data_IF_201891452954
#
_entry.id   IF_201891452954
#
_cell.length_a   1.000
_cell.length_b   1.000
_cell.length_c   1.000
_cell.angle_alpha   90.00
_cell.angle_beta   90.00
_cell.angle_gamma   90.00
#
_symmetry.space_group_name_H-M   'P 1'
#
loop_
_entity.id
_entity.type
_entity.pdbx_description
1 polymer ?
#
# COMPACT_ATOMS: atom_id res chain seq x y z
N UNK A 1 -22.04 1.99 9.56
CA UNK A 1 -21.87 1.29 8.60
C UNK A 1 -20.33 1.06 10.03
N UNK A 2 -19.54 0.37 9.71
CA UNK A 2 -18.49 0.15 10.44
C UNK A 2 -17.23 0.33 9.03
N UNK A 3 -16.34 1.10 9.61
CA UNK A 3 -14.94 1.88 8.68
C UNK A 3 -14.43 -0.12 8.14
N UNK A 4 -14.54 0.22 6.56
CA UNK A 4 -13.71 -1.67 6.34
C UNK A 4 -12.29 -1.03 5.83
N UNK A 5 -11.51 -2.01 6.77
CA UNK A 5 -10.26 -2.11 6.67
C UNK A 5 -9.40 -1.73 5.40
N UNK A 6 -10.05 -1.82 4.52
CA UNK A 6 -9.32 -1.58 3.26
C UNK A 6 -9.23 0.07 2.47
N UNK A 7 -8.06 -0.18 2.34
CA UNK A 7 -7.38 1.11 2.01
C UNK A 7 -7.62 1.62 0.07
N UNK A 8 -7.81 2.47 -0.45
CA UNK A 8 -7.40 2.44 -1.94
C UNK A 8 -6.44 2.83 -2.48
N UNK A 9 -5.47 2.20 -2.87
CA UNK A 9 -3.65 2.26 -3.46
C UNK A 9 -4.43 3.19 -4.74
N UNK A 10 -3.90 4.64 -5.11
CA UNK A 10 -4.21 5.21 -6.37
C UNK A 10 -2.74 5.45 -7.38
N UNK A 11 -1.61 4.30 -7.09
CA UNK A 11 -0.75 4.70 -8.07
C UNK A 11 -0.68 4.03 -9.15
N UNK A 12 -2.03 3.76 -10.24
CA UNK A 12 -2.29 3.24 -11.20
C UNK A 12 -3.39 4.69 -11.47
N UNK A 13 -3.40 5.43 -11.07
CA UNK A 13 -4.21 6.70 -11.19
C UNK A 13 -3.29 7.83 -12.34
N UNK A 14 -1.99 7.61 -11.70
CA UNK A 14 -0.72 8.56 -11.87
C UNK A 14 0.00 7.29 -12.99
N UNK A 15 0.59 6.19 -12.79
CA UNK A 15 0.99 5.54 -13.49
C UNK A 15 0.89 3.96 -13.88
N UNK A 16 1.24 3.55 -15.09
CA UNK A 16 1.35 2.04 -15.65
C UNK A 16 1.74 1.45 -14.54
N UNK A 17 1.29 0.81 -12.94
CA UNK A 17 1.98 0.07 -12.40
C UNK A 17 1.37 -1.38 -12.20
N UNK A 18 2.38 -2.31 -11.97
CA UNK A 18 2.07 -3.75 -11.71
C UNK A 18 2.32 -4.75 -12.70
N UNK A 19 3.19 -5.98 -13.04
CA UNK A 19 3.17 -6.39 -13.71
C UNK A 19 2.09 -7.34 -14.25
N UNK A 20 1.00 -6.92 -14.13
CA UNK A 20 -0.66 -8.02 -13.95
C UNK A 20 -1.29 -6.72 -14.72
N UNK A 21 -0.65 -5.79 -14.74
CA UNK A 21 -1.57 -4.77 -14.97
C UNK A 21 -2.14 -4.75 -16.92
N UNK A 22 -2.71 -4.73 -16.96
CA UNK A 22 -3.33 -4.98 -18.93
C UNK A 22 -3.95 -4.11 -19.58
N UNK A 23 -4.86 -2.95 -18.40
CA UNK A 23 -5.59 -2.13 -18.56
C UNK A 23 -4.58 -0.58 -18.91
N UNK A 24 -3.76 -0.58 -18.65
CA UNK A 24 -3.28 0.99 -18.28
C UNK A 24 -3.44 2.02 -17.47
N UNK A 25 -3.15 2.90 -17.15
CA UNK A 25 -3.90 4.21 -16.51
C UNK A 25 -5.33 4.48 -16.82
N UNK A 26 -6.07 4.59 -15.37
CA UNK A 26 -7.83 5.10 -15.79
C UNK A 26 -8.18 6.05 -16.39
N UNK A 27 -8.85 6.44 -17.57
CA UNK A 27 -9.45 8.30 -17.52
C UNK A 27 -9.67 9.20 -16.13
N UNK A 28 -9.59 10.32 -16.30
CA UNK A 28 -10.20 11.03 -15.43
C UNK A 28 -11.67 10.10 -14.88
N UNK A 29 -12.56 10.16 -15.81
CA UNK A 29 -14.16 9.56 -15.32
C UNK A 29 -14.34 8.57 -14.83
N UNK A 30 -13.17 7.46 -15.31
CA UNK A 30 -13.00 6.14 -14.30
C UNK A 30 -12.60 5.71 -13.14
N UNK A 31 -11.69 7.11 -12.66
CA UNK A 31 -11.39 7.96 -11.40
C UNK A 31 -12.41 7.97 -10.86
N UNK A 32 -13.27 8.95 -11.30
CA UNK A 32 -14.57 9.81 -10.49
C UNK A 32 -15.50 8.59 -9.98
N UNK A 33 -15.43 7.75 -10.94
CA UNK A 33 -16.39 6.76 -10.76
C UNK A 33 -15.68 5.20 -9.58
N UNK A 34 -14.52 5.31 -9.55
CA UNK A 34 -13.91 4.25 -9.02
C UNK A 34 -13.71 5.12 -7.54
N UNK A 35 -13.04 6.41 -7.21
CA UNK A 35 -13.66 7.17 -5.88
C UNK A 35 -15.26 7.05 -5.04
N UNK A 36 -16.08 7.50 -6.21
CA UNK A 36 -17.02 7.05 -5.57
C UNK A 36 -18.22 6.03 -5.18
N UNK A 37 -17.84 5.23 -6.16
CA UNK A 37 -17.79 3.59 -5.65
C UNK A 37 -16.99 2.94 -4.48
N UNK A 38 -15.89 3.69 -3.99
CA UNK A 38 -15.10 2.99 -3.20
C UNK A 38 -15.52 4.04 -2.26
N UNK A 39 -16.17 5.05 -1.86
CA UNK A 39 -16.86 5.55 -1.02
C UNK A 39 -18.17 5.30 -0.07
N UNK A 40 -19.12 4.72 -1.04
CA UNK A 40 -20.26 4.11 -0.74
C UNK A 40 -20.30 2.56 -0.72
N UNK A 41 -19.08 2.00 -0.79
CA UNK A 41 -19.05 1.18 -0.30
C UNK A 41 -17.73 1.26 0.49
N UNK A 42 -18.13 1.45 1.69
CA UNK A 42 -17.26 1.90 3.00
C UNK A 42 -15.74 2.14 3.10
N UNK A 43 -15.32 2.45 2.36
CA UNK A 43 -13.89 2.59 2.08
C UNK A 43 -13.57 4.40 2.06
N UNK A 44 -12.68 4.57 3.22
CA UNK A 44 -12.69 5.89 3.87
C UNK A 44 -11.46 6.51 3.94
N UNK A 45 -10.49 5.68 2.98
CA UNK A 45 -8.90 6.17 3.28
C UNK A 45 -8.53 5.78 2.24
N UNK A 46 -7.40 6.91 0.96
CA UNK A 46 -6.65 6.46 0.04
C UNK A 46 -5.39 6.85 0.34
N UNK A 47 -4.65 6.24 -0.34
CA UNK A 47 -3.22 6.12 -0.53
C UNK A 47 -2.34 6.61 -1.52
N UNK A 48 -1.66 7.58 -1.74
CA UNK A 48 -0.77 8.15 -3.10
C UNK A 48 0.56 8.10 -2.61
N UNK A 49 0.98 9.16 -3.67
CA UNK A 49 2.74 9.20 -3.60
C UNK A 49 2.81 10.70 -4.21
N UNK A 50 3.93 11.59 -4.40
CA UNK A 50 4.35 12.42 -4.58
C UNK A 50 5.08 11.98 -5.98
N UNK A 51 5.47 10.89 -5.61
CA UNK A 51 6.10 9.91 -6.81
C UNK A 51 5.16 9.61 -7.58
N UNK A 52 4.23 8.99 -7.34
CA UNK A 52 3.47 8.23 -8.68
C UNK A 52 2.81 9.02 -9.66
N UNK A 53 3.87 9.83 -10.29
CA UNK A 53 3.16 10.50 -11.63
C UNK A 53 2.28 11.76 -11.34
N UNK A 54 0.88 11.67 -11.99
CA UNK A 54 -0.22 12.77 -11.73
C UNK A 54 -1.15 11.95 -10.40
N UNK A 55 -0.65 10.69 -9.80
CA UNK A 55 -1.95 10.23 -9.19
C UNK A 55 -2.51 11.37 -8.85
N UNK A 56 -1.52 12.28 -7.55
CA UNK A 56 -2.11 13.45 -6.47
C UNK A 56 -3.07 14.10 -7.06
N UNK A 57 -2.48 14.53 -8.67
CA UNK A 57 -3.54 15.60 -9.21
C UNK A 57 -4.84 14.92 -10.17
N UNK A 58 -4.83 13.77 -10.41
CA UNK A 58 -6.13 12.84 -10.33
C UNK A 58 -6.88 12.67 -9.89
N UNK A 59 -6.35 12.37 -8.21
CA UNK A 59 -7.16 12.03 -7.21
C UNK A 59 -7.57 13.46 -6.78
N UNK A 60 -7.19 14.59 -6.72
CA UNK A 60 -7.61 15.75 -6.04
C UNK A 60 -8.75 16.23 -6.62
N UNK A 61 -8.57 16.51 -8.51
CA UNK A 61 -9.85 16.62 -9.40
C UNK A 61 -11.09 15.34 -8.98
N UNK A 62 -10.55 14.02 -8.59
CA UNK A 62 -11.52 13.33 -8.02
C UNK A 62 -12.62 13.55 -7.06
N UNK A 63 -11.70 13.97 -6.31
CA UNK A 63 -12.03 13.97 -4.69
C UNK A 63 -13.50 15.52 -4.87
N UNK A 64 -12.81 16.56 -5.55
CA UNK A 64 -13.47 17.20 -6.09
C UNK A 64 -14.98 17.37 -6.65
N UNK A 65 -14.46 16.64 -7.88
CA UNK A 65 -15.77 16.46 -8.47
C UNK A 65 -16.55 15.29 -7.82
N UNK A 66 -16.15 14.79 -6.99
CA UNK A 66 -17.29 13.57 -6.14
C UNK A 66 -18.22 14.33 -4.51
N UNK A 67 -17.72 15.61 -4.42
CA UNK A 67 -17.68 16.09 -3.28
C UNK A 67 -17.01 15.66 -2.07
N UNK A 68 -16.11 14.72 -2.01
CA UNK A 68 -15.51 13.45 -1.16
C UNK A 68 -14.05 14.34 -0.38
N UNK A 69 -13.63 15.50 -0.60
CA UNK A 69 -12.47 15.89 -0.61
C UNK A 69 -12.22 16.73 1.13
N UNK A 70 -13.70 16.43 1.72
CA UNK A 70 -14.01 16.97 3.44
C UNK A 70 -13.87 15.27 4.32
N UNK A 71 -13.98 14.19 3.60
CA UNK A 71 -14.75 12.78 4.40
C UNK A 71 -13.58 11.99 3.79
N UNK A 72 -12.94 12.10 2.77
CA UNK A 72 -11.41 11.39 2.74
C UNK A 72 -10.03 11.14 3.62
N UNK A 73 -10.09 10.51 3.96
CA UNK A 73 -8.59 10.82 5.00
C UNK A 73 -7.55 10.50 3.81
N UNK A 74 -6.91 11.10 3.57
CA UNK A 74 -5.47 10.84 2.57
C UNK A 74 -3.88 10.70 3.12
N UNK A 75 -3.37 9.60 2.61
CA UNK A 75 -2.05 9.22 3.12
C UNK A 75 -1.45 9.61 1.62
N UNK A 76 0.27 10.48 1.88
CA UNK A 76 0.47 10.56 0.73
C UNK A 76 1.93 10.24 1.10
N UNK A 77 3.09 10.11 0.67
CA UNK A 77 4.29 10.09 0.85
C UNK A 77 5.40 11.63 0.27
N UNK A 78 6.82 11.49 1.01
CA UNK A 78 7.50 12.85 0.67
C UNK A 78 8.21 12.32 -0.92
N UNK A 79 8.36 13.79 -1.48
CA UNK A 79 8.75 13.36 -2.79
C UNK A 79 10.14 12.88 -2.99
N UNK A 80 10.88 11.98 -3.21
CA UNK A 80 12.37 11.31 -3.34
C UNK A 80 13.12 12.40 -2.95
N UNK A 81 13.83 11.91 -2.02
CA UNK A 81 14.81 12.91 -1.11
C UNK A 81 16.44 12.52 -2.15
N UNK A 82 17.36 13.13 -2.67
CA UNK A 82 18.69 12.90 -2.49
C UNK A 82 19.19 12.85 -1.62
N UNK A 83 20.25 11.32 -1.65
CA UNK A 83 20.71 10.83 -0.05
C UNK A 83 22.00 11.96 0.75
N UNK A 84 22.38 12.86 -0.37
CA UNK A 84 23.46 13.78 0.18
C UNK A 84 22.49 15.37 0.95
N UNK A 85 20.97 14.88 0.64
CA UNK A 85 20.52 16.45 1.76
C UNK A 85 21.04 16.62 3.10
N UNK A 86 21.38 17.97 3.43
CA UNK A 86 21.81 18.58 4.29
C UNK A 86 20.34 18.54 4.89
N UNK A 87 20.27 18.70 6.26
CA UNK A 87 18.80 18.90 7.16
C UNK A 87 18.18 20.05 6.63
N UNK A 88 19.01 21.37 6.42
CA UNK A 88 18.56 22.23 6.32
C UNK A 88 17.48 22.18 4.81
N UNK A 89 18.28 21.59 3.71
CA UNK A 89 17.88 20.94 2.49
C UNK A 89 16.59 20.17 2.48
N UNK A 90 16.83 19.29 3.52
CA UNK A 90 15.87 18.23 3.61
C UNK A 90 14.68 19.03 4.28
N UNK A 91 14.75 20.20 5.25
CA UNK A 91 13.02 20.52 5.48
C UNK A 91 12.81 21.95 4.26
N UNK A 92 13.67 22.35 3.40
CA UNK A 92 12.67 22.37 2.23
C UNK A 92 12.17 22.33 1.30
N UNK A 93 12.72 20.76 1.15
CA UNK A 93 12.82 20.07 0.47
C UNK A 93 10.88 19.32 0.75
N UNK A 94 10.68 19.30 2.35
CA UNK A 94 9.66 18.12 2.70
C UNK A 94 8.72 19.03 2.49
N UNK A 95 8.86 20.52 3.07
CA UNK A 95 7.18 21.34 2.91
C UNK A 95 7.22 21.49 1.92
N UNK A 96 7.91 21.87 1.15
CA UNK A 96 7.58 22.01 -0.15
C UNK A 96 6.86 21.08 -1.14
N UNK A 97 7.55 19.69 -0.82
CA UNK A 97 6.76 18.39 -1.02
C UNK A 97 5.22 18.28 -0.96
N UNK A 98 4.90 18.70 0.85
CA UNK A 98 3.48 18.91 1.14
C UNK A 98 3.18 19.70 0.71
N UNK A 99 3.27 20.97 0.77
CA UNK A 99 2.79 22.09 -0.09
C UNK A 99 2.09 21.61 -1.58
N UNK A 100 3.23 21.07 -2.05
CA UNK A 100 2.66 20.46 -3.80
C UNK A 100 1.65 19.39 -4.11
N UNK A 101 1.69 18.82 -2.72
CA UNK A 101 1.11 17.45 -2.32
C UNK A 101 -0.53 18.20 -2.08
N UNK A 102 -0.69 19.04 -1.27
CA UNK A 102 -2.28 19.72 -0.81
C UNK A 102 -2.07 20.29 -1.57
N UNK A 103 -1.70 21.00 -2.34
CA UNK A 103 -2.08 21.91 -3.81
C UNK A 103 -2.42 20.90 -4.79
N UNK A 104 -2.35 19.85 -5.44
CA UNK A 104 -2.49 18.27 -6.29
C UNK A 104 -3.53 18.23 -5.56
N UNK A 105 -4.04 17.53 -4.54
CA UNK A 105 -4.55 17.07 -3.67
C UNK A 105 -6.10 17.90 -3.54
N UNK A 106 -6.03 19.13 -3.86
CA UNK A 106 -6.81 20.21 -3.42
C UNK A 106 -7.54 19.50 -2.19
N UNK A 107 -6.69 19.65 -1.33
CA UNK A 107 -6.89 19.16 0.34
C UNK A 107 -6.39 19.99 1.40
N UNK A 108 -6.81 20.41 2.52
CA UNK A 108 -6.44 21.10 3.67
C UNK A 108 -5.26 20.22 4.01
N UNK A 109 -4.98 19.73 4.33
CA UNK A 109 -4.57 18.55 5.06
C UNK A 109 -4.81 17.28 5.17
N UNK A 110 -3.00 16.53 5.75
CA UNK A 110 -3.37 15.08 5.12
C UNK A 110 -3.84 14.30 6.48
N UNK A 111 -4.12 13.42 6.34
CA UNK A 111 -4.28 12.03 7.48
C UNK A 111 -2.83 11.66 7.50
N UNK A 112 -1.88 11.35 6.76
CA UNK A 112 -0.51 10.63 7.63
C UNK A 112 0.16 11.48 6.10
N UNK A 113 1.44 11.59 6.39
CA UNK A 113 2.23 12.00 5.25
C UNK A 113 3.33 10.85 5.95
N UNK A 114 3.83 10.37 5.02
CA UNK A 114 5.24 9.47 5.39
C UNK A 114 6.38 9.14 4.04
N UNK A 115 7.52 9.30 4.92
CA UNK A 115 8.59 8.66 4.20
C UNK A 115 8.27 7.88 2.93
N UNK A 116 8.55 7.85 1.95
CA UNK A 116 8.58 7.25 1.25
C UNK A 116 9.85 5.60 1.11
N UNK A 117 10.72 5.88 1.50
CA UNK A 117 12.30 5.29 1.99
C UNK A 117 12.58 5.49 3.36
N UNK A 118 12.93 3.94 3.92
CA UNK A 118 13.86 3.96 5.09
C UNK A 118 14.52 5.00 5.38
N UNK A 119 15.56 5.24 4.45
CA UNK A 119 17.24 6.24 4.88
C UNK A 119 16.73 7.66 5.10
N UNK A 120 15.36 7.78 4.42
CA UNK A 120 14.89 9.35 4.60
C UNK A 120 14.29 9.70 5.96
N UNK A 121 14.19 8.92 6.87
CA UNK A 121 13.56 8.44 8.18
C UNK A 121 14.58 9.44 9.52
N UNK A 122 15.89 9.58 8.77
CA UNK A 122 16.33 10.75 10.04
C UNK A 122 15.90 11.64 9.37
N UNK A 123 15.31 12.25 8.92
CA UNK A 123 14.45 13.57 8.70
C UNK A 123 13.27 13.82 9.60
N UNK A 124 13.22 12.52 10.47
CA UNK A 124 11.42 12.37 11.37
C UNK A 124 11.40 13.78 11.95
N UNK A 125 12.01 14.20 12.73
CA UNK A 125 12.11 15.40 13.43
C UNK A 125 10.99 16.47 12.58
N UNK A 126 11.47 17.17 11.07
CA UNK A 126 10.78 17.91 10.33
C UNK A 126 9.23 17.50 10.24
N UNK A 127 9.01 16.29 9.91
CA UNK A 127 7.58 15.51 9.86
C UNK A 127 6.81 16.00 11.18
N UNK A 128 7.32 15.83 12.63
CA UNK A 128 6.72 15.93 13.74
C UNK A 128 6.32 17.68 14.29
N UNK A 129 7.30 18.08 13.67
CA UNK A 129 7.22 20.00 13.32
C UNK A 129 5.88 20.38 12.84
N UNK A 130 5.68 19.39 11.58
CA UNK A 130 4.62 19.25 11.05
C UNK A 130 3.10 18.73 11.04
N UNK A 131 3.63 18.09 12.01
CA UNK A 131 2.24 17.31 12.67
C UNK A 131 1.67 18.49 13.61
N UNK A 132 2.91 19.41 14.44
CA UNK A 132 2.08 20.41 15.42
C UNK A 132 1.93 21.55 14.77
N UNK A 133 2.39 21.32 13.11
CA UNK A 133 1.60 22.99 12.47
C UNK A 133 0.10 22.31 12.27
N UNK A 134 -0.21 21.57 12.60
CA UNK A 134 -1.57 21.14 11.53
C UNK A 134 -1.91 20.50 10.46
N UNK A 135 -0.33 20.49 9.69
CA UNK A 135 -0.63 20.29 8.54
C UNK A 135 -0.75 18.95 7.93
N UNK A 136 -0.62 17.82 8.86
CA UNK A 136 -1.26 16.71 8.63
C UNK A 136 -1.29 15.98 9.70
N UNK A 137 -2.03 14.43 10.44
CA UNK A 137 -2.11 14.39 11.82
C UNK A 137 -1.45 13.52 11.98
N UNK A 138 -0.69 12.82 10.88
CA UNK A 138 0.46 11.99 11.55
C UNK A 138 1.71 11.45 10.78
N UNK A 139 2.88 11.86 11.19
CA UNK A 139 4.08 11.27 10.56
C UNK A 139 4.32 9.91 10.40
N UNK A 140 5.25 9.63 9.22
CA UNK A 140 5.61 8.25 9.98
C UNK A 140 6.62 7.61 8.55
N UNK A 141 7.08 6.45 8.03
CA UNK A 141 7.28 6.20 6.80
C UNK A 141 7.22 4.88 6.12
N UNK A 142 7.49 4.58 5.00
CA UNK A 142 7.15 3.50 4.03
C UNK A 142 7.89 2.13 4.12
N UNK A 143 8.22 0.97 5.14
CA UNK A 143 8.90 0.09 4.96
C UNK A 143 8.71 -0.32 3.95
N UNK A 144 10.77 -1.43 3.61
CA UNK A 144 10.33 -2.33 2.43
C UNK A 144 11.51 -3.22 2.59
N UNK A 145 12.55 -2.56 3.38
CA UNK A 145 13.59 -3.42 3.56
C UNK A 145 14.27 -3.94 5.20
N UNK A 146 14.09 -2.79 6.09
CA UNK A 146 14.57 -2.51 7.18
C UNK A 146 13.63 -1.66 8.41
N UNK A 147 13.98 -1.56 9.38
CA UNK A 147 13.91 -0.85 10.58
C UNK A 147 14.73 0.35 10.64
N UNK A 148 14.36 1.56 10.34
CA UNK A 148 15.02 2.97 10.44
C UNK A 148 15.56 3.15 12.19
N UNK A 149 16.47 3.47 12.28
CA UNK A 149 16.76 3.90 13.98
C UNK A 149 15.65 5.29 14.05
N UNK A 150 14.63 5.02 15.66
CA UNK A 150 14.12 5.74 15.73
C UNK A 150 12.63 5.43 15.28
N UNK A 151 12.11 4.43 14.73
CA UNK A 151 11.06 4.23 14.26
C UNK A 151 10.23 4.18 15.17
N UNK A 152 10.46 3.78 16.38
CA UNK A 152 9.87 3.69 17.28
C UNK A 152 8.46 4.85 18.10
N UNK A 153 9.17 6.45 17.35
CA UNK A 153 8.48 7.47 17.06
C UNK A 153 7.30 7.48 15.78
N UNK A 154 7.53 6.86 14.99
CA UNK A 154 6.52 7.16 14.22
C UNK A 154 4.99 6.61 14.55
N UNK A 155 3.92 7.61 14.15
CA UNK A 155 2.56 7.44 14.28
C UNK A 155 1.77 6.60 13.30
N UNK A 156 2.64 6.61 12.03
CA UNK A 156 2.02 5.50 11.23
C UNK A 156 3.03 4.89 10.26
N UNK A 157 2.88 3.87 10.11
CA UNK A 157 3.76 3.29 9.19
C UNK A 157 3.31 2.20 7.76
N UNK A 158 3.86 2.19 6.73
CA UNK A 158 3.42 1.43 5.65
C UNK A 158 4.42 -0.05 5.63
N UNK A 159 3.86 -0.90 5.68
CA UNK A 159 4.71 -2.27 5.69
C UNK A 159 4.17 -3.22 4.12
N UNK A 160 4.89 -4.04 3.42
CA UNK A 160 4.84 -4.96 2.68
C UNK A 160 4.16 -6.04 3.63
N UNK A 161 3.26 -6.52 3.45
CA UNK A 161 2.97 -7.86 3.62
C UNK A 161 1.89 -8.68 2.55
N UNK A 162 1.96 -9.96 2.72
CA UNK A 162 0.65 -10.83 2.03
C UNK A 162 1.40 -12.40 2.83
N UNK A 163 0.46 -13.34 1.89
CA UNK A 163 0.93 -14.88 2.14
C UNK A 163 2.13 -14.86 2.33
N UNK A 164 3.07 -14.70 1.29
CA UNK A 164 4.29 -15.05 1.37
C UNK A 164 5.72 -14.07 1.45
N UNK A 165 5.27 -12.74 2.09
CA UNK A 165 6.04 -12.50 2.85
C UNK A 165 5.21 -11.65 4.43
N UNK A 166 6.23 -12.06 5.06
CA UNK A 166 5.78 -11.79 6.31
C UNK A 166 6.77 -11.04 7.48
N UNK A 167 7.65 -10.80 6.65
CA UNK A 167 9.53 -10.52 7.27
C UNK A 167 9.07 -8.98 8.62
N UNK A 168 7.66 -8.29 8.21
CA UNK A 168 7.39 -7.30 9.08
C UNK A 168 6.28 -7.41 10.32
N UNK A 169 5.96 -9.29 9.93
CA UNK A 169 5.20 -9.18 10.83
C UNK A 169 5.22 -9.12 12.67
N UNK A 170 6.48 -9.53 13.19
CA UNK A 170 6.91 -9.11 14.47
C UNK A 170 7.01 -7.49 14.59
N UNK A 171 7.59 -7.05 13.77
CA UNK A 171 7.51 -5.12 13.84
C UNK A 171 6.17 -5.12 13.90
N UNK A 172 5.51 -5.46 13.64
CA UNK A 172 3.94 -4.90 12.89
C UNK A 172 3.35 -4.75 14.65
N UNK A 173 3.43 -6.00 15.06
CA UNK A 173 2.65 -6.68 16.75
C UNK A 173 3.31 -5.34 17.63
N UNK A 174 4.34 -5.68 17.15
CA UNK A 174 5.69 -4.17 18.12
C UNK A 174 4.89 -3.09 17.99
N UNK A 175 4.93 -2.19 17.05
CA UNK A 175 4.65 -1.28 16.56
C UNK A 175 3.41 -0.55 16.81
N UNK A 176 2.53 -1.66 16.82
CA UNK A 176 0.58 -1.56 17.22
C UNK A 176 0.89 -1.30 18.49
N UNK A 177 1.22 -2.29 19.37
CA UNK A 177 1.38 -2.19 20.93
C UNK A 177 1.43 -1.25 21.65
N UNK A 178 2.17 -0.08 20.68
CA UNK A 178 2.69 1.23 21.22
C UNK A 178 2.12 2.08 20.10
N UNK A 179 0.94 2.02 19.94
CA UNK A 179 -0.18 2.78 19.24
C UNK A 179 0.33 3.17 18.19
N UNK A 180 0.92 2.73 16.85
CA UNK A 180 1.19 3.08 15.96
C UNK A 180 0.57 2.72 14.82
N UNK A 181 0.10 3.33 13.86
CA UNK A 181 -1.28 2.82 12.87
C UNK A 181 -0.42 1.62 12.00
N UNK A 182 -1.13 0.92 11.84
CA UNK A 182 -0.28 0.11 10.62
C UNK A 182 -0.64 -0.37 9.34
N UNK A 183 -0.51 0.44 8.22
CA UNK A 183 -0.69 -0.42 6.67
C UNK A 183 -0.01 -1.19 6.52
N UNK A 184 -0.96 -1.93 5.96
CA UNK A 184 -0.28 -2.65 4.92
C UNK A 184 -0.53 -3.22 3.64
N UNK A 185 0.26 -3.41 2.87
CA UNK A 185 0.49 -3.55 1.25
C UNK A 185 0.97 -4.49 0.12
N UNK A 186 0.68 -4.40 -0.99
CA UNK A 186 1.38 -5.78 -1.37
C UNK A 186 0.55 -6.62 -1.35
N UNK A 187 -0.55 -7.08 -0.98
CA UNK A 187 -1.94 -8.18 -0.96
C UNK A 187 -1.44 -9.34 -2.05
N UNK A 188 -1.45 -8.81 -2.90
CA UNK A 188 -1.23 -9.73 -3.94
C UNK A 188 0.01 -9.61 -4.52
N UNK A 189 0.94 -9.11 -4.39
CA UNK A 189 2.60 -9.19 -4.94
C UNK A 189 2.50 -8.86 -5.87
N UNK A 190 2.09 -7.62 -6.60
CA UNK A 190 2.05 -6.52 -7.27
C UNK A 190 1.37 -7.49 -8.85
N UNK A 191 0.05 -8.62 -8.00
CA UNK A 191 -0.44 -9.12 -8.89
C UNK A 191 -0.01 -10.27 -9.59
N UNK A 192 1.23 -10.74 -9.10
CA UNK A 192 1.96 -12.18 -8.86
C UNK A 192 1.76 -13.39 -8.47
N UNK A 193 0.62 -13.23 -7.26
CA UNK A 193 -0.35 -14.19 -6.59
C UNK A 193 -1.83 -14.46 -7.73
N UNK A 194 -1.93 -13.82 -8.33
CA UNK A 194 -3.38 -13.82 -9.41
C UNK A 194 -3.44 -13.82 -10.73
N UNK A 195 -1.83 -14.02 -11.18
CA UNK A 195 -1.79 -13.93 -12.71
C UNK A 195 -1.60 -15.66 -12.54
N UNK A 196 -1.77 -15.66 -14.47
CA UNK A 196 -1.88 -16.91 -15.23
C UNK A 196 -0.41 -17.28 -14.71
N UNK A 197 -0.28 -18.67 -14.38
CA UNK A 197 1.26 -19.65 -13.75
C UNK A 197 1.60 -19.65 -14.68
N UNK A 198 1.23 -19.85 -16.29
CA UNK A 198 2.66 -19.52 -17.53
C UNK A 198 2.70 -18.50 -17.34
N UNK A 199 2.45 -16.62 -17.10
CA UNK A 199 2.90 -15.76 -16.95
C UNK A 199 3.91 -15.01 -15.98
N UNK A 200 3.92 -16.42 -14.70
CA UNK A 200 5.30 -16.08 -14.22
C UNK A 200 6.23 -15.76 -14.98
N UNK A 201 7.21 -14.78 -14.53
CA UNK A 201 8.27 -14.75 -14.89
C UNK A 201 9.31 -15.90 -13.84
N UNK A 202 10.40 -16.31 -15.26
CA UNK A 202 11.43 -17.12 -14.14
C UNK A 202 12.12 -17.01 -13.12
N UNK A 203 11.91 -15.64 -13.32
CA UNK A 203 12.66 -15.06 -12.09
C UNK A 203 11.90 -15.57 -10.61
N UNK A 204 10.70 -15.84 -10.66
CA UNK A 204 9.67 -15.79 -9.78
C UNK A 204 9.14 -17.27 -9.82
N UNK A 205 9.60 -17.92 -10.16
CA UNK A 205 8.98 -19.68 -10.54
C UNK A 205 9.31 -20.60 -9.11
N UNK A 206 10.47 -20.25 -8.64
CA UNK A 206 10.76 -20.70 -7.60
C UNK A 206 9.05 -20.24 -6.07
N UNK A 207 8.01 -19.63 -6.53
CA UNK A 207 7.33 -19.27 -5.53
C UNK A 207 6.11 -20.34 -6.01
N UNK A 208 6.26 -20.73 -7.23
CA UNK A 208 4.43 -21.68 -7.65
C UNK A 208 4.68 -22.60 -7.01
N UNK A 209 5.42 -23.83 -6.52
CA UNK A 209 4.73 -25.18 -5.36
C UNK A 209 4.34 -23.85 -4.43
N UNK A 210 4.58 -23.19 -3.78
CA UNK A 210 3.55 -22.34 -2.58
C UNK A 210 2.30 -22.17 -2.88
N UNK A 211 2.49 -21.06 -4.24
CA UNK A 211 1.37 -20.62 -4.64
C UNK A 211 0.34 -21.77 -4.67
N UNK A 212 0.43 -23.03 -6.04
CA UNK A 212 -0.20 -24.02 -5.77
C UNK A 212 -1.07 -25.10 -4.14
N UNK A 213 -0.01 -25.03 -3.56
CA UNK A 213 -0.61 -25.05 -1.80
C UNK A 213 -1.59 -24.70 -1.70
N UNK A 214 -1.32 -23.40 -1.75
CA UNK A 214 -2.24 -22.32 -0.82
C UNK A 214 -3.51 -22.21 -1.55
N UNK A 215 -3.50 -22.31 -2.63
CA UNK A 215 -4.92 -22.43 -4.06
C UNK A 215 -5.69 -23.57 -3.50
N UNK A 216 -4.72 -24.84 -3.51
CA UNK A 216 -5.31 -25.89 -3.01
C UNK A 216 -6.05 -26.12 -1.58
N UNK A 217 -5.23 -25.18 -0.69
CA UNK A 217 -6.04 -25.11 0.40
C UNK A 217 -7.29 -24.02 0.89
N UNK A 218 -7.26 -22.91 -0.35
CA UNK A 218 -7.91 -22.24 -0.89
C UNK A 218 -9.75 -22.81 -1.22
N UNK A 219 -9.19 -23.95 -2.51
CA UNK A 219 -10.34 -25.02 -2.79
C UNK A 219 -10.64 -26.04 -1.60
N UNK A 220 -10.14 -26.61 -0.98
CA UNK A 220 -10.26 -27.64 0.28
C UNK A 220 -11.23 -26.53 0.88
N UNK A 221 -11.24 -25.32 1.82
CA UNK A 221 -12.27 -24.89 2.15
C UNK A 221 -13.56 -23.72 1.56
N UNK A 222 -13.43 -24.46 0.24
CA UNK A 222 -14.73 -23.61 -0.62
C UNK A 222 -14.54 -21.76 -1.06
N UNK A 223 -12.84 -21.68 -0.77
CA UNK A 223 -13.45 -20.10 -0.96
C UNK A 223 -11.86 -20.15 -2.58
N UNK A 224 -11.65 -18.32 -3.13
CA UNK A 224 -11.30 -18.00 -4.43
C UNK A 224 -9.66 -18.18 -3.61
N UNK A 225 -8.64 -18.32 -4.20
CA UNK A 225 -7.26 -18.23 -3.67
C UNK A 225 -7.23 -16.66 -3.38
N UNK A 226 -8.03 -15.33 -4.52
CA UNK A 226 -7.93 -13.88 -3.93
C UNK A 226 -8.48 -13.64 -2.62
N UNK A 227 -9.47 -14.30 -2.19
CA UNK A 227 -10.53 -14.18 -1.01
C UNK A 227 -9.06 -14.61 0.30
N UNK A 228 -8.44 -15.95 0.00
CA UNK A 228 -7.82 -16.55 0.57
C UNK A 228 -6.29 -15.40 1.31
N UNK A 229 -5.85 -14.31 0.47
CA UNK A 229 -5.08 -13.67 -0.09
C UNK A 229 -5.43 -12.46 0.86
N UNK A 230 -6.37 -12.00 0.40
CA UNK A 230 -7.15 -10.83 0.92
C UNK A 230 -7.20 -10.90 2.48
N UNK A 231 -8.28 -11.82 2.64
CA UNK A 231 -8.42 -12.37 4.13
C UNK A 231 -7.24 -12.69 5.05
N UNK A 232 -5.95 -13.17 4.82
CA UNK A 232 -4.64 -13.33 5.81
C UNK A 232 -4.38 -11.93 6.02
N UNK A 233 -4.48 -11.04 5.38
CA UNK A 233 -4.39 -9.83 5.92
C UNK A 233 -5.48 -8.99 6.98
N UNK A 234 -6.81 -9.66 6.97
CA UNK A 234 -7.70 -8.97 7.61
C UNK A 234 -7.72 -9.64 8.58
N UNK A 235 -7.20 -10.65 8.94
CA UNK A 235 -6.68 -11.91 9.91
C UNK A 235 -5.97 -11.56 10.86
N UNK A 236 -4.90 -11.06 10.78
CA UNK A 236 -4.03 -9.53 11.55
C UNK A 236 -4.69 -8.86 11.87
N UNK A 237 -4.60 -8.84 13.68
CA UNK A 237 -5.71 -8.00 13.72
C UNK A 237 -4.84 -6.69 14.25
N UNK A 238 -3.34 -6.94 14.60
CA UNK A 238 -2.60 -5.57 14.54
C UNK A 238 -2.77 -4.82 13.24
N UNK A 239 -3.03 -4.92 12.06
CA UNK A 239 -3.12 -4.09 10.84
C UNK A 239 -4.21 -3.45 10.92
N UNK A 240 -4.29 -2.16 10.72
CA UNK A 240 -5.14 -1.07 10.84
C UNK A 240 -6.32 -0.81 9.21
N UNK A 241 -4.89 -1.14 8.34
CA UNK A 241 -5.61 -0.67 7.13
C UNK A 241 -4.83 -1.49 5.85
N UNK A 242 -5.45 -2.37 4.96
CA UNK A 242 -4.98 -3.14 3.60
C UNK A 242 -4.91 -2.40 2.47
N UNK A 243 -4.22 -2.20 1.59
CA UNK A 243 -3.86 -1.43 0.71
C UNK A 243 -4.05 -2.25 -0.47
N UNK A 244 -4.93 -2.30 -1.36
CA UNK A 244 -4.89 -2.90 -2.50
C UNK A 244 -5.11 -1.37 -3.75
N UNK A 245 -4.30 -1.72 -4.98
CA UNK A 245 -4.82 -0.83 -6.32
C UNK A 245 -5.75 -1.57 -7.27
N UNK A 246 -6.28 -0.79 -7.86
CA UNK A 246 -7.29 -1.42 -8.88
C UNK A 246 -7.33 -0.37 -10.20
N UNK A 247 -7.41 -1.22 -11.25
CA UNK A 247 -7.15 -0.84 -12.27
C UNK A 247 -9.09 0.10 -12.75
N UNK A 248 -9.41 -0.85 -12.56
CA UNK A 248 -10.97 -1.03 -12.47
C UNK A 248 -11.56 -0.88 -11.48
N UNK A 249 -13.35 -0.27 -11.94
CA UNK A 249 -14.29 -0.12 -11.13
C UNK A 249 -14.73 -1.89 -10.33
N UNK A 250 -14.76 -2.60 -11.48
CA UNK A 250 -15.26 -4.14 -11.06
C UNK A 250 -14.19 -4.71 -10.20
N UNK A 251 -12.46 -4.65 -10.33
CA UNK A 251 -11.79 -4.90 -9.11
C UNK A 251 -11.89 -4.33 -7.90
N UNK A 252 -12.08 -3.17 -7.81
CA UNK A 252 -12.74 -2.55 -6.61
C UNK A 252 -13.86 -2.81 -5.74
N UNK A 253 -14.68 -3.66 -6.51
CA UNK A 253 -16.49 -3.99 -6.29
C UNK A 253 -16.00 -5.20 -5.53
N UNK A 254 -15.09 -6.51 -5.94
CA UNK A 254 -14.16 -7.46 -5.91
C UNK A 254 -13.92 -7.14 -4.70
N UNK A 255 -12.90 -6.63 -4.43
CA UNK A 255 -11.94 -6.31 -2.93
C UNK A 255 -12.56 -6.13 -1.88
N UNK A 256 -13.98 -5.18 -2.32
CA UNK A 256 -14.77 -4.81 -1.43
C UNK A 256 -15.83 -6.05 -1.02
N UNK A 257 -15.83 -6.61 -1.88
CA UNK A 257 -16.85 -7.52 -1.36
C UNK A 257 -15.83 -8.84 -0.79
N UNK A 258 -14.28 -8.92 -1.37
CA UNK A 258 -13.69 -10.08 -0.17
C UNK A 258 -13.61 -9.53 1.06
N UNK A 259 -12.97 -8.28 1.36
CA UNK A 259 -13.41 -7.39 2.57
C UNK A 259 -14.43 -7.78 3.14
N UNK A 260 -15.34 -7.81 3.24
CA UNK A 260 -16.35 -8.02 4.21
C UNK A 260 -17.04 -9.18 4.80
N UNK A 261 -15.90 -10.35 3.92
CA UNK A 261 -16.17 -11.50 3.97
C UNK A 261 -15.50 -12.00 6.21
N UNK A 262 -14.55 -11.07 6.43
CA UNK A 262 -14.05 -11.08 7.92
C UNK A 262 -12.93 -11.80 7.82
N UNK A 263 -12.08 -12.41 8.97
CA UNK A 263 -11.25 -12.50 9.38
C UNK A 263 -11.18 -14.32 8.97
N UNK A 264 -10.27 -15.23 8.50
CA UNK A 264 -10.18 -16.67 8.12
C UNK A 264 -9.93 -17.70 9.56
N UNK A 265 -10.47 -18.67 9.62
CA UNK A 265 -9.92 -19.27 10.91
C UNK A 265 -8.71 -19.42 11.45
N UNK A 266 -8.43 -19.34 12.73
CA UNK A 266 -7.00 -19.60 13.48
C UNK A 266 -6.13 -20.86 12.66
N UNK A 267 -7.01 -21.92 12.55
CA UNK A 267 -6.79 -23.35 11.62
C UNK A 267 -5.87 -23.14 10.12
N UNK A 268 -6.82 -22.18 9.55
CA UNK A 268 -6.49 -21.87 8.37
C UNK A 268 -5.46 -21.00 8.37
N UNK A 269 -5.28 -19.94 9.33
CA UNK A 269 -4.00 -19.18 9.10
C UNK A 269 -2.83 -19.84 9.36
N UNK A 270 -2.92 -20.90 10.55
CA UNK A 270 -1.59 -21.80 10.95
C UNK A 270 -1.46 -22.57 9.43
N UNK A 271 -2.14 -23.49 8.79
CA UNK A 271 -1.54 -23.85 7.55
C UNK A 271 -1.14 -23.07 6.72
N UNK A 272 -1.20 -21.78 6.78
CA UNK A 272 -0.90 -20.88 5.92
C UNK A 272 0.58 -20.81 5.89
N UNK A 273 0.80 -20.73 7.08
CA UNK A 273 2.65 -20.62 7.89
C UNK A 273 2.98 -22.04 7.69
N UNK A 274 2.36 -23.06 7.97
CA UNK A 274 2.75 -24.51 7.88
C UNK A 274 3.70 -24.23 5.97
N UNK A 275 2.51 -24.05 5.20
CA UNK A 275 2.82 -23.88 3.74
C UNK A 275 4.04 -23.18 3.10
N UNK A 276 4.27 -22.12 3.95
CA UNK A 276 4.78 -21.32 3.32
C UNK A 276 6.13 -21.27 4.09
N UNK A 277 7.32 -20.97 4.16
CA UNK A 277 8.78 -20.87 5.14
C UNK A 277 8.76 -19.68 5.01
N UNK A 278 9.93 -18.95 5.88
CA UNK A 278 10.80 -17.45 5.20
C UNK A 278 11.10 -17.77 3.64
N UNK A 279 10.59 -16.58 3.27
CA UNK A 279 11.44 -16.68 1.85
C UNK A 279 12.48 -15.72 1.51
N UNK A 280 13.35 -16.20 0.72
CA UNK A 280 14.41 -14.91 0.24
C UNK A 280 14.03 -13.95 -0.30
N UNK A 281 14.81 -12.65 0.09
CA UNK A 281 14.14 -11.28 -0.23
C UNK A 281 13.90 -11.14 -1.68
N UNK A 282 14.95 -11.94 -2.77
CA UNK A 282 14.83 -11.23 -4.25
C UNK A 282 13.54 -12.12 -4.66
N UNK A 283 12.85 -13.16 -3.57
CA UNK A 283 11.57 -13.61 -4.37
C UNK A 283 9.95 -12.83 -3.76
N UNK A 284 10.42 -12.14 -2.54
CA UNK A 284 9.19 -11.75 -2.21
C UNK A 284 9.41 -10.00 -2.27
N UNK A 285 10.79 -9.29 -2.50
CA UNK A 285 10.67 -7.98 -2.28
C UNK A 285 10.65 -7.65 -3.89
N UNK A 286 9.59 -7.30 -4.55
CA UNK A 286 9.39 -6.67 -5.84
C UNK A 286 10.46 -5.45 -6.38
N UNK A 287 11.19 -4.82 -5.59
CA UNK A 287 12.29 -4.21 -5.83
C UNK A 287 13.66 -5.23 -6.26
N UNK A 288 13.80 -6.12 -6.05
CA UNK A 288 14.81 -7.11 -6.35
C UNK A 288 14.90 -7.66 -7.81
N UNK A 289 13.67 -7.76 -8.05
CA UNK A 289 13.25 -8.16 -9.55
C UNK A 289 14.09 -7.47 -10.57
N UNK A 290 14.91 -8.47 -10.87
CA UNK A 290 15.85 -7.99 -11.96
C UNK A 290 15.51 -7.91 -13.54
N UNK A 291 13.87 -7.85 -13.98
CA UNK A 291 13.76 -7.40 -15.01
C UNK A 291 13.35 -5.86 -14.74
N UNK A 292 12.71 -5.78 -14.04
CA UNK A 292 12.60 -3.75 -13.66
C UNK A 292 13.62 -3.22 -14.00
N UNK A 293 15.19 -3.54 -13.75
CA UNK A 293 16.10 -2.61 -13.94
C UNK A 293 16.68 -2.32 -15.36
N UNK A 294 16.19 -3.37 -15.76
CA UNK A 294 16.54 -3.47 -17.81
C UNK A 294 15.20 -2.25 -18.17
N UNK A 295 13.72 -1.96 -17.48
CA UNK A 295 12.34 -1.12 -17.81
C UNK A 295 12.56 0.46 -17.38
N UNK A 296 13.65 0.21 -16.63
CA UNK A 296 14.57 1.55 -15.83
C UNK A 296 15.38 2.46 -16.50
N UNK A 297 15.79 2.11 -17.70
CA UNK A 297 16.32 2.87 -18.89
C UNK A 297 15.13 3.27 -20.11
N UNK A 298 14.56 3.18 -19.75
CA UNK A 298 13.69 4.15 -20.95
C UNK A 298 12.85 5.24 -20.67
N UNK A 299 14.03 6.44 -20.81
CA UNK A 299 13.77 7.77 -20.00
C UNK A 299 12.27 8.44 -20.62
#
# INVERSE_FOLDING_TARGET
>A
MEQLKLILGTVQFGLRYGIANTHGQPTQEEVNAIIAAAADGGIRMLDTAAGYGESEAVLGRALKATGLDKTMKVVSKVAVMPSDMTEADARVHIRKSLENSLKQLQIDSLYALLFHREVDYRFFNILEELVKEGKLQRAGCSLDAYEPEGIERAMAVQVPGNVLDRRFLKFTREAHARGTIIFDRSVYLQGMLLMPVEKIPAYLQELIPYRQKLEALAAEIGIAPAELYMRYLFSIKEIDGVLTGVDTIDQLKSNMALANKGPLSDDVMKRIVEIVPELPERLIRPHNWVDRMKDSNVK
#
